data_IF_950976628476
#
_entry.id   IF_950976628476
#
_cell.length_a   1.000
_cell.length_b   1.000
_cell.length_c   1.000
_cell.angle_alpha   90.00
_cell.angle_beta   90.00
_cell.angle_gamma   90.00
#
_symmetry.space_group_name_H-M   'P 1'
#
loop_
_entity.id
_entity.type
_entity.pdbx_description
1 polymer ?
#
# COMPACT_ATOMS: atom_id res chain seq x y z
N UNK A 1 -12.85 -8.44 -3.65
CA UNK A 1 -11.24 -8.07 -3.33
C UNK A 1 -10.70 -6.78 -2.44
N UNK A 2 -10.65 -7.13 -1.56
CA UNK A 2 -10.54 -5.08 -0.48
C UNK A 2 -9.89 -4.57 -1.60
N UNK A 3 -10.05 -2.87 -0.85
CA UNK A 3 -9.25 -1.43 -0.99
C UNK A 3 -8.09 -1.57 -0.47
N UNK A 4 -6.81 -1.50 -0.94
CA UNK A 4 -5.33 -1.50 -0.45
C UNK A 4 -4.94 -0.36 -0.32
N UNK A 5 -5.04 0.65 0.82
CA UNK A 5 -4.85 2.09 1.17
C UNK A 5 -3.28 1.66 2.14
N UNK A 6 -2.10 2.18 1.37
CA UNK A 6 -1.21 2.73 1.90
C UNK A 6 -1.15 3.74 2.47
N UNK A 7 -0.33 3.87 3.68
CA UNK A 7 -0.32 5.05 4.78
C UNK A 7 1.47 5.24 5.00
N UNK A 8 1.81 6.19 4.53
CA UNK A 8 3.71 5.90 4.35
C UNK A 8 3.62 8.07 4.11
N UNK A 9 4.82 7.71 4.42
CA UNK A 9 5.32 9.67 4.16
C UNK A 9 7.29 9.50 4.29
N UNK A 10 7.86 10.62 3.80
CA UNK A 10 9.02 10.63 3.41
C UNK A 10 10.00 10.50 5.07
N UNK A 11 9.15 10.91 5.96
CA UNK A 11 10.30 11.44 7.63
C UNK A 11 9.35 10.22 8.79
N UNK A 12 10.13 10.03 9.45
CA UNK A 12 9.69 9.66 11.19
C UNK A 12 8.75 10.27 11.64
N UNK A 13 7.87 10.49 12.65
CA UNK A 13 7.18 11.45 13.51
C UNK A 13 6.25 12.38 12.82
N UNK A 14 5.96 11.73 11.31
CA UNK A 14 4.77 12.51 10.83
C UNK A 14 3.32 12.33 11.26
N UNK A 15 3.14 11.29 12.31
CA UNK A 15 1.72 10.91 12.42
C UNK A 15 1.06 9.80 12.04
N UNK A 16 1.95 8.97 10.81
CA UNK A 16 1.29 7.81 10.21
C UNK A 16 0.53 6.75 11.43
N UNK A 17 1.05 6.19 12.32
CA UNK A 17 0.52 5.12 12.73
C UNK A 17 -0.94 5.35 13.28
N UNK A 18 -1.14 6.71 14.39
CA UNK A 18 -1.89 7.61 14.69
C UNK A 18 -3.13 7.39 13.65
N UNK A 19 -2.75 8.18 12.40
CA UNK A 19 -3.49 7.95 11.37
C UNK A 19 -4.03 6.85 10.77
N UNK A 20 -3.20 5.57 10.37
CA UNK A 20 -3.63 4.30 10.32
C UNK A 20 -4.75 3.42 10.96
N UNK A 21 -4.44 3.42 11.98
CA UNK A 21 -5.18 3.14 13.29
C UNK A 21 -6.63 3.67 13.86
N UNK A 22 -6.31 5.43 13.67
CA UNK A 22 -7.54 5.90 13.64
C UNK A 22 -8.40 5.75 11.98
N UNK A 23 -8.00 5.69 11.14
CA UNK A 23 -9.33 5.54 9.91
C UNK A 23 -9.27 4.21 10.11
N UNK A 24 -8.90 2.85 10.35
CA UNK A 24 -9.27 1.73 10.57
C UNK A 24 -10.24 1.41 11.32
N UNK A 25 -10.53 2.02 12.54
CA UNK A 25 -11.61 2.68 13.48
C UNK A 25 -12.97 3.28 12.92
N UNK A 26 -12.27 4.35 11.67
CA UNK A 26 -13.37 4.96 10.79
C UNK A 26 -14.27 3.91 10.28
N UNK A 27 -13.45 3.43 9.48
CA UNK A 27 -14.09 2.34 8.39
C UNK A 27 -14.62 1.17 8.91
N UNK A 28 -14.08 1.08 9.45
CA UNK A 28 -14.71 -0.51 10.81
C UNK A 28 -16.04 0.02 11.27
N UNK A 29 -16.42 1.36 12.02
CA UNK A 29 -17.55 1.74 12.29
C UNK A 29 -18.57 2.20 11.56
N UNK A 30 -18.40 1.98 9.89
CA UNK A 30 -19.03 1.96 8.65
C UNK A 30 -19.83 0.93 8.34
N UNK A 31 -19.23 -0.05 9.08
CA UNK A 31 -19.57 -1.53 8.72
C UNK A 31 -18.80 -2.63 7.60
N UNK A 32 -17.32 -1.92 7.84
CA UNK A 32 -16.16 -2.55 6.51
C UNK A 32 -15.84 -3.71 7.62
N UNK A 33 -15.50 -4.22 6.73
CA UNK A 33 -14.08 -5.40 7.22
C UNK A 33 -12.71 -4.71 7.00
N UNK A 34 -12.14 -4.74 8.02
CA UNK A 34 -10.72 -3.88 8.03
C UNK A 34 -9.45 -5.04 8.55
N UNK A 35 -8.24 -5.00 7.90
CA UNK A 35 -7.02 -5.18 8.01
C UNK A 35 -6.25 -4.05 8.27
N UNK A 36 -5.61 -4.34 9.11
CA UNK A 36 -4.29 -3.27 9.23
C UNK A 36 -2.83 -4.09 9.19
N UNK A 37 -1.80 -3.62 8.65
CA UNK A 37 -0.84 -4.43 8.33
C UNK A 37 -0.18 -3.38 8.96
N UNK A 38 1.04 -3.63 9.95
CA UNK A 38 1.71 -2.87 10.90
C UNK A 38 3.45 -3.18 10.00
N UNK A 39 3.90 -2.51 9.16
CA UNK A 39 5.24 -2.81 9.19
C UNK A 39 6.54 -1.88 9.16
N UNK A 40 5.85 -1.00 9.89
CA UNK A 40 6.88 0.07 10.77
C UNK A 40 7.16 -0.51 12.00
N UNK A 41 7.71 0.26 12.99
CA UNK A 41 8.00 -0.26 14.36
C UNK A 41 6.91 0.02 15.47
N UNK A 42 5.79 -1.21 14.66
CA UNK A 42 4.68 -1.61 15.98
C UNK A 42 3.78 -0.40 16.60
N UNK A 43 3.81 0.73 15.61
CA UNK A 43 3.53 2.07 16.15
C UNK A 43 1.68 2.14 16.28
N UNK A 44 0.99 1.06 15.23
CA UNK A 44 0.05 0.81 15.37
C UNK A 44 -0.69 0.12 16.23
N UNK A 45 0.45 -1.65 16.69
CA UNK A 45 0.46 -2.61 17.36
C UNK A 45 -0.13 -2.15 19.14
N UNK A 46 0.89 -0.83 19.09
CA UNK A 46 0.78 0.17 20.82
C UNK A 46 -0.55 0.65 20.68
N UNK A 47 -1.00 1.68 19.40
CA UNK A 47 -2.21 2.17 19.99
C UNK A 47 -3.08 0.65 19.93
N UNK A 48 -3.44 -0.02 19.51
CA UNK A 48 -4.47 -1.31 19.62
C UNK A 48 -3.86 -1.73 20.98
N UNK A 49 -2.87 -1.44 21.48
CA UNK A 49 -2.60 -2.52 23.18
C UNK A 49 -2.26 -3.98 22.81
N UNK A 50 -1.62 -3.98 21.42
CA UNK A 50 -1.42 -5.75 21.42
C UNK A 50 -0.29 -6.42 21.78
N UNK A 51 1.14 -5.39 22.35
CA UNK A 51 2.18 -5.96 22.96
C UNK A 51 2.30 -6.29 24.36
N UNK A 52 0.79 -6.00 24.91
CA UNK A 52 0.46 -6.44 26.58
C UNK A 52 -0.36 -7.51 26.18
N UNK A 53 -0.76 -8.11 24.65
CA UNK A 53 -1.59 -9.19 24.63
C UNK A 53 -0.62 -10.51 24.29
N UNK A 54 1.05 -10.00 24.06
CA UNK A 54 1.98 -10.97 23.82
C UNK A 54 2.47 -11.55 24.88
N UNK A 55 2.34 -11.33 26.24
CA UNK A 55 3.45 -11.86 27.40
C UNK A 55 2.52 -13.04 27.85
N UNK A 56 1.04 -13.13 27.50
CA UNK A 56 0.25 -14.05 28.27
C UNK A 56 0.21 -15.80 27.53
N UNK A 57 0.78 -15.70 26.75
CA UNK A 57 0.72 -16.59 25.48
C UNK A 57 -1.47 -16.99 25.06
N UNK A 58 -1.77 -15.91 25.37
CA UNK A 58 -3.17 -15.61 25.32
C UNK A 58 -3.21 -15.54 23.23
N UNK A 59 -2.64 -15.72 22.71
CA UNK A 59 -1.85 -15.38 21.30
C UNK A 59 -3.83 -16.76 20.62
N UNK A 60 -3.89 -17.31 21.53
CA UNK A 60 -4.90 -18.17 21.49
C UNK A 60 -5.99 -18.30 22.41
N UNK A 61 -6.09 -17.42 23.02
CA UNK A 61 -7.66 -17.56 24.19
C UNK A 61 -7.70 -16.09 24.96
N UNK A 62 -8.81 -15.87 24.74
CA UNK A 62 -9.44 -14.28 25.66
C UNK A 62 -8.80 -13.01 25.10
N UNK A 63 -9.81 -12.18 24.25
CA UNK A 63 -9.79 -10.95 24.43
C UNK A 63 -10.52 -10.55 25.47
N UNK A 64 -10.51 -9.44 26.01
CA UNK A 64 -11.63 -9.22 27.25
C UNK A 64 -10.41 -8.11 27.53
N UNK A 65 -11.78 -6.99 27.96
CA UNK A 65 -13.18 -6.93 28.53
C UNK A 65 -13.61 -5.31 28.44
N UNK A 66 -15.04 -5.43 27.80
CA UNK A 66 -15.87 -4.45 27.73
C UNK A 66 -15.82 -3.18 26.08
N UNK A 67 -17.15 -3.56 25.20
CA UNK A 67 -17.25 -4.03 24.67
C UNK A 67 -16.48 -4.07 23.15
N UNK A 68 -15.57 -5.11 23.13
CA UNK A 68 -14.70 -5.67 22.17
C UNK A 68 -14.90 -7.14 21.88
N UNK A 69 -16.01 -7.89 21.61
CA UNK A 69 -15.89 -9.11 21.81
C UNK A 69 -14.72 -9.35 20.84
N UNK A 70 -13.91 -10.38 21.14
CA UNK A 70 -13.28 -10.98 19.96
C UNK A 70 -13.61 -11.83 19.53
N UNK A 71 -13.36 -12.39 18.28
CA UNK A 71 -13.84 -14.00 17.48
C UNK A 71 -11.99 -14.20 16.78
N UNK A 72 -11.98 -15.51 17.25
CA UNK A 72 -10.78 -16.09 16.22
C UNK A 72 -11.53 -16.77 14.90
N UNK A 73 -10.62 -16.03 14.03
CA UNK A 73 -10.49 -16.59 12.52
C UNK A 73 -10.67 -17.96 12.63
N UNK A 74 -11.31 -18.77 11.63
CA UNK A 74 -10.77 -20.28 11.73
C UNK A 74 -9.23 -20.62 11.17
N UNK A 75 -8.09 -19.47 11.11
CA UNK A 75 -6.93 -19.78 10.83
C UNK A 75 -6.08 -19.36 12.30
N UNK A 76 -6.68 -18.89 13.22
CA UNK A 76 -5.87 -18.59 14.64
C UNK A 76 -5.80 -16.75 14.80
N UNK A 77 -6.08 -15.89 13.89
CA UNK A 77 -5.83 -14.66 13.74
C UNK A 77 -6.91 -13.91 14.27
N UNK A 78 -6.42 -13.28 15.69
CA UNK A 78 -7.22 -12.56 16.64
C UNK A 78 -8.29 -11.05 15.47
N UNK A 79 -9.29 -11.00 15.47
CA UNK A 79 -10.04 -9.87 15.21
C UNK A 79 -10.69 -9.33 16.75
N UNK A 80 -10.84 -7.77 16.74
CA UNK A 80 -11.23 -6.76 17.40
C UNK A 80 -12.75 -6.23 16.75
N UNK A 81 -14.07 -7.03 17.32
CA UNK A 81 -14.78 -6.72 17.01
C UNK A 81 -15.18 -4.89 17.38
N UNK A 82 -15.76 -4.28 16.92
CA UNK A 82 -15.87 -2.59 16.78
C UNK A 82 -17.60 -2.89 16.71
N UNK A 83 -18.32 -2.33 17.18
CA UNK A 83 -19.89 -1.84 17.23
C UNK A 83 -20.32 -1.91 15.87
N UNK A 84 -19.80 -1.97 14.32
CA UNK A 84 -20.15 -1.78 13.13
C UNK A 84 -19.20 -2.36 12.67
N UNK A 85 -18.21 -3.50 12.82
CA UNK A 85 -17.59 -4.18 11.80
C UNK A 85 -16.08 -4.97 12.44
N UNK A 86 -15.41 -5.32 11.79
CA UNK A 86 -14.40 -5.81 12.63
C UNK A 86 -13.00 -5.33 12.02
N UNK A 87 -11.52 -5.46 13.05
CA UNK A 87 -10.97 -5.17 12.60
C UNK A 87 -9.78 -6.31 13.31
N UNK A 88 -8.60 -6.61 11.73
CA UNK A 88 -7.61 -7.47 11.99
C UNK A 88 -6.68 -6.73 12.15
N UNK A 89 -5.76 -6.99 13.04
CA UNK A 89 -4.33 -5.92 13.55
C UNK A 89 -3.29 -7.24 12.94
N UNK A 90 -2.32 -7.05 12.31
CA UNK A 90 -1.66 -7.90 11.77
C UNK A 90 -0.24 -7.03 11.95
N UNK A 91 0.77 -7.56 12.92
CA UNK A 91 1.75 -6.90 13.26
C UNK A 91 2.84 -7.33 14.11
N UNK A 92 4.36 -7.21 13.83
CA UNK A 92 5.53 -8.05 13.94
C UNK A 92 5.75 -8.88 13.47
N UNK A 93 5.68 -8.69 11.95
CA UNK A 93 6.36 -9.68 10.82
C UNK A 93 5.69 -9.75 9.72
N UNK A 94 4.38 -8.61 9.75
CA UNK A 94 3.93 -8.62 8.19
C UNK A 94 4.52 -7.51 7.83
N UNK A 95 5.62 -7.50 7.08
CA UNK A 95 5.78 -6.58 5.81
C UNK A 95 6.15 -8.22 4.79
N UNK A 96 5.48 -8.38 3.87
CA UNK A 96 5.64 -9.41 2.85
C UNK A 96 7.25 -9.28 2.55
N UNK A 97 8.60 -9.18 3.87
CA UNK A 97 9.39 -9.14 4.19
C UNK A 97 10.29 -9.53 5.38
N UNK A 98 10.40 -10.08 6.20
CA UNK A 98 11.25 -10.67 7.55
C UNK A 98 11.25 -9.80 8.43
N UNK A 99 11.38 -9.20 9.19
CA UNK A 99 11.91 -9.16 10.52
C UNK A 99 11.63 -9.22 11.74
N UNK A 100 12.05 -10.58 11.93
CA UNK A 100 11.82 -11.22 13.17
C UNK A 100 11.51 -12.38 13.18
N UNK A 101 11.00 -12.89 12.11
CA UNK A 101 11.22 -14.39 11.81
C UNK A 101 12.84 -15.33 11.64
N UNK A 102 13.08 -16.58 12.42
CA UNK A 102 14.41 -16.84 12.31
C UNK A 102 14.47 -18.06 10.64
N UNK A 103 15.19 -18.41 9.63
CA UNK A 103 15.14 -19.04 8.66
C UNK A 103 14.52 -19.87 8.38
N UNK A 104 14.66 -20.63 9.95
CA UNK A 104 13.75 -22.23 9.53
C UNK A 104 12.10 -21.74 9.49
N UNK A 105 11.18 -20.99 9.88
CA UNK A 105 10.00 -20.86 10.21
C UNK A 105 9.06 -20.14 8.87
N UNK A 106 10.11 -19.77 8.03
CA UNK A 106 9.35 -19.04 6.73
C UNK A 106 9.31 -20.38 5.66
N UNK A 107 10.48 -20.92 6.01
CA UNK A 107 10.33 -22.54 5.39
C UNK A 107 8.53 -23.60 5.58
N UNK A 108 8.10 -23.44 6.84
CA UNK A 108 7.02 -24.12 6.86
C UNK A 108 5.57 -23.37 6.93
N UNK A 109 5.78 -21.68 6.74
CA UNK A 109 4.97 -20.97 6.58
C UNK A 109 4.45 -21.15 4.59
N UNK A 110 5.86 -21.08 4.11
CA UNK A 110 5.47 -21.33 2.75
C UNK A 110 5.03 -22.84 2.03
N UNK A 111 5.63 -23.53 3.29
CA UNK A 111 5.58 -25.25 2.88
C UNK A 111 3.30 -25.42 2.91
N UNK A 112 3.27 -24.56 3.74
CA UNK A 112 1.66 -24.99 3.91
C UNK A 112 0.57 -24.51 3.00
N UNK A 113 1.03 -23.26 2.34
CA UNK A 113 0.96 -23.25 0.55
C UNK A 113 0.72 -21.80 -0.11
N UNK A 114 1.88 -21.86 -1.10
CA UNK A 114 2.15 -21.40 -2.29
C UNK A 114 3.58 -20.33 -2.23
N UNK A 115 3.69 -19.90 -3.22
CA UNK A 115 5.32 -19.98 -3.77
C UNK A 115 5.93 -18.20 -3.58
N UNK A 116 7.07 -18.39 -3.04
CA UNK A 116 7.34 -16.35 -2.44
C UNK A 116 7.71 -15.67 -3.86
N UNK A 117 6.88 -16.02 -4.78
CA UNK A 117 7.20 -15.37 -6.79
C UNK A 117 5.75 -14.40 -6.47
N UNK A 118 4.93 -14.79 -5.42
CA UNK A 118 3.75 -14.27 -4.86
C UNK A 118 3.00 -13.33 -3.83
N UNK A 119 4.50 -12.47 -3.32
CA UNK A 119 4.18 -11.47 -2.57
C UNK A 119 2.28 -10.52 -3.11
N UNK A 120 1.97 -10.57 -3.83
CA UNK A 120 0.54 -9.99 -4.49
C UNK A 120 -0.41 -10.77 -4.48
N UNK A 121 -0.25 -11.99 -4.82
CA UNK A 121 -1.14 -13.12 -4.57
C UNK A 121 -1.42 -13.18 -2.71
N UNK A 122 -0.50 -13.41 -2.15
CA UNK A 122 -0.29 -13.29 -0.62
C UNK A 122 -1.39 -12.29 -0.04
N UNK A 123 -1.45 -11.28 -0.39
CA UNK A 123 -1.76 -10.07 -0.05
C UNK A 123 -3.54 -10.44 -0.99
N UNK A 124 -3.77 -10.82 -2.09
CA UNK A 124 -5.08 -11.28 -2.83
C UNK A 124 -5.52 -11.79 -1.56
N UNK A 125 -5.18 -13.36 -1.32
CA UNK A 125 -5.57 -14.15 -0.98
C UNK A 125 -5.62 -14.07 0.86
N UNK A 126 -5.15 -12.99 1.21
CA UNK A 126 -5.14 -12.43 2.81
C UNK A 126 -6.69 -11.48 2.48
N UNK A 127 -6.75 -11.03 1.78
CA UNK A 127 -7.85 -10.11 1.92
C UNK A 127 -9.36 -10.94 1.66
N UNK A 128 -9.64 -12.15 0.40
CA UNK A 128 -10.15 -13.12 0.64
C UNK A 128 -10.60 -13.36 1.47
N UNK A 129 -9.34 -14.36 2.04
CA UNK A 129 -9.21 -15.60 3.12
C UNK A 129 -10.31 -14.75 4.87
N UNK A 130 -9.86 -13.39 4.26
CA UNK A 130 -9.96 -12.98 5.85
C UNK A 130 -11.88 -11.55 5.37
N UNK A 131 -12.20 -11.79 4.37
CA UNK A 131 -13.30 -11.16 3.72
C UNK A 131 -12.93 -9.66 3.89
N UNK A 132 -11.58 -9.10 3.58
CA UNK A 132 -11.78 -8.08 4.02
C UNK A 132 -12.49 -7.00 2.86
N UNK A 133 -12.85 -6.04 3.14
CA UNK A 133 -13.09 -4.61 2.43
C UNK A 133 -12.29 -3.52 2.36
N UNK A 134 -11.54 -3.21 3.10
CA UNK A 134 -10.08 -2.82 2.94
C UNK A 134 -8.81 -3.73 3.96
N UNK A 135 -7.76 -2.85 3.31
CA UNK A 135 -6.70 -3.53 3.97
C UNK A 135 -5.37 -2.46 3.43
N UNK A 136 -5.46 -1.44 4.96
CA UNK A 136 -4.66 -0.21 5.42
C UNK A 136 -3.42 -1.11 5.45
N UNK A 137 -2.09 -0.74 4.82
CA UNK A 137 -0.71 -0.61 5.05
C UNK A 137 0.52 0.93 5.57
N UNK A 138 0.89 0.76 7.11
CA UNK A 138 1.57 1.22 7.30
C UNK A 138 3.15 1.34 7.27
N UNK A 139 3.44 1.75 6.72
CA UNK A 139 4.68 1.95 5.67
C UNK A 139 5.94 2.39 7.06
N UNK A 140 7.14 2.02 7.07
CA UNK A 140 8.09 2.90 7.47
C UNK A 140 8.29 3.86 6.41
N UNK A 141 9.26 5.14 7.14
CA UNK A 141 8.72 6.39 6.17
C UNK A 141 10.40 6.20 5.26
N UNK A 142 10.32 7.03 3.99
CA UNK A 142 11.24 7.06 3.56
C UNK A 142 10.74 5.67 2.39
N UNK A 143 11.81 5.81 1.33
CA UNK A 143 11.71 4.98 0.27
C UNK A 143 13.01 3.76 0.51
N UNK A 144 12.32 2.80 0.23
CA UNK A 144 13.07 1.58 0.98
C UNK A 144 12.47 0.22 -0.61
N UNK A 145 13.25 -0.62 -0.58
CA UNK A 145 12.76 -1.52 -1.92
C UNK A 145 11.55 -1.92 -1.34
N UNK A 146 10.71 -2.74 0.24
CA UNK A 146 9.64 -3.35 0.54
C UNK A 146 8.95 -1.99 0.58
N UNK A 147 9.13 -1.25 0.51
CA UNK A 147 7.82 -0.02 0.51
C UNK A 147 7.65 -0.23 -1.03
N UNK A 148 8.79 0.29 -1.80
CA UNK A 148 7.89 -0.11 -3.30
C UNK A 148 7.25 -1.30 -3.95
N UNK A 149 7.70 -2.25 -3.27
CA UNK A 149 7.20 -3.54 -3.74
C UNK A 149 6.01 -3.61 -3.07
N UNK A 150 5.34 -3.23 -1.84
CA UNK A 150 4.08 -3.08 -1.12
C UNK A 150 2.93 -2.14 -2.50
N UNK A 151 3.80 -0.81 -2.54
CA UNK A 151 3.65 0.40 -3.33
C UNK A 151 2.60 0.04 -4.92
N UNK A 152 3.76 -1.13 -5.33
CA UNK A 152 3.17 -1.39 -6.81
C UNK A 152 1.45 -1.85 -6.86
N UNK A 153 1.04 -2.26 -5.49
CA UNK A 153 -0.20 -3.34 -5.73
C UNK A 153 -1.25 -2.20 -4.84
N UNK A 154 -0.98 -1.06 -4.13
CA UNK A 154 -1.96 -0.29 -3.63
C UNK A 154 -2.75 0.65 -4.52
N UNK A 155 -4.24 0.81 -4.31
CA UNK A 155 -4.99 1.51 -4.70
C UNK A 155 -5.29 2.55 -4.68
N UNK A 156 -4.94 2.89 -3.21
CA UNK A 156 -5.13 4.39 -2.73
C UNK A 156 -3.16 4.59 -1.75
N UNK A 157 -3.19 5.70 -2.24
CA UNK A 157 -2.03 6.36 -1.42
C UNK A 157 -2.16 7.21 -0.39
N UNK A 158 -2.00 7.58 0.77
CA UNK A 158 -1.84 8.17 2.03
C UNK A 158 -0.92 9.21 2.45
N UNK A 159 0.14 9.97 1.90
CA UNK A 159 1.23 10.88 2.01
C UNK A 159 0.61 11.97 3.16
N UNK A 160 1.30 10.98 4.14
CA UNK A 160 1.51 11.98 5.78
C UNK A 160 2.95 13.31 5.77
N UNK A 161 2.65 14.18 5.79
CA UNK A 161 3.96 15.13 6.05
C UNK A 161 3.41 16.46 6.93
N UNK A 162 4.75 17.32 7.61
CA UNK A 162 4.47 18.31 8.29
C UNK A 162 4.85 19.36 7.20
N UNK A 163 4.87 20.83 7.72
CA UNK A 163 4.44 21.89 7.03
C UNK A 163 6.24 22.71 7.04
N UNK A 164 7.06 21.66 7.01
CA UNK A 164 8.86 21.96 6.66
C UNK A 164 8.77 21.85 5.28
N UNK A 165 10.04 22.10 4.90
CA UNK A 165 10.36 22.09 3.66
C UNK A 165 11.35 20.98 3.47
N UNK A 166 11.61 19.92 4.31
CA UNK A 166 12.38 19.00 3.62
C UNK A 166 11.57 17.76 3.17
N UNK A 167 9.80 18.15 4.22
CA UNK A 167 8.67 17.50 3.95
C UNK A 167 8.25 17.70 2.57
N UNK A 168 8.26 18.98 2.16
CA UNK A 168 7.67 19.11 0.42
C UNK A 168 8.54 18.40 -0.38
N UNK A 169 9.94 18.40 -0.66
CA UNK A 169 10.91 17.89 -1.24
C UNK A 169 10.78 16.30 -0.83
N UNK A 170 11.14 15.73 -0.02
CA UNK A 170 10.99 14.34 0.01
C UNK A 170 9.35 13.58 -0.51
N UNK A 171 8.52 14.78 -0.19
CA UNK A 171 6.89 14.34 -0.30
C UNK A 171 6.96 14.33 -2.32
N UNK A 172 7.50 15.29 -2.46
CA UNK A 172 7.67 15.21 -4.12
C UNK A 172 8.25 14.28 -5.15
N UNK A 173 9.30 13.52 -4.67
CA UNK A 173 9.80 12.43 -4.82
C UNK A 173 8.78 11.25 -4.87
N UNK A 174 7.75 11.42 -3.61
CA UNK A 174 7.39 9.92 -3.07
C UNK A 174 6.14 10.30 -4.22
N UNK A 175 5.36 10.78 -4.31
CA UNK A 175 4.77 11.50 -5.56
C UNK A 175 5.31 11.22 -7.35
N UNK A 176 6.10 11.05 -7.50
CA UNK A 176 6.80 11.10 -8.86
C UNK A 176 6.85 9.43 -9.32
N UNK A 177 7.20 8.93 -7.85
CA UNK A 177 7.36 7.47 -7.35
C UNK A 177 5.71 6.94 -7.58
N UNK A 178 4.82 7.58 -6.76
CA UNK A 178 3.26 6.74 -6.79
C UNK A 178 2.69 7.01 -8.43
N UNK A 179 3.32 8.06 -9.22
CA UNK A 179 2.49 8.29 -10.59
C UNK A 179 3.36 7.26 -11.30
N UNK A 180 4.80 6.75 -11.25
CA UNK A 180 5.64 6.14 -12.04
C UNK A 180 4.74 4.41 -11.83
N UNK A 181 4.45 4.43 -10.48
CA UNK A 181 3.77 3.17 -9.71
C UNK A 181 2.26 2.96 -10.46
N UNK A 182 1.49 4.14 -10.96
CA UNK A 182 0.30 4.64 -11.66
C UNK A 182 -0.32 3.95 -10.39
N UNK A 183 -0.55 4.65 -8.98
CA UNK A 183 -1.64 4.50 -8.08
C UNK A 183 -2.45 5.55 -8.65
N UNK A 184 -4.04 4.54 -8.54
CA UNK A 184 -5.22 5.42 -8.60
C UNK A 184 -5.53 6.41 -7.94
N UNK A 185 -5.40 6.59 -6.70
CA UNK A 185 -5.56 7.41 -5.82
C UNK A 185 -4.41 7.86 -5.29
N UNK A 186 -4.13 9.23 -5.28
CA UNK A 186 -2.85 9.78 -4.12
C UNK A 186 -3.59 11.09 -3.55
N UNK A 187 -3.32 11.30 -2.25
CA UNK A 187 -3.30 12.10 -1.50
C UNK A 187 -3.04 12.40 -0.58
N UNK A 188 -2.75 14.13 -0.38
CA UNK A 188 -2.28 14.40 0.84
C UNK A 188 -2.80 14.28 1.90
N UNK A 189 -1.83 14.14 3.19
CA UNK A 189 -2.54 14.54 4.60
C UNK A 189 -1.72 15.61 4.98
N UNK A 190 -1.73 16.43 5.23
CA UNK A 190 -0.56 17.46 6.08
C UNK A 190 -1.39 17.52 7.65
N UNK A 191 -0.22 17.06 8.35
CA UNK A 191 -0.15 17.00 9.95
C UNK A 191 0.12 17.69 10.60
N UNK A 192 -0.36 18.26 12.03
CA UNK A 192 0.10 19.04 13.30
C UNK A 192 0.75 20.06 12.57
N UNK A 193 -0.69 20.46 11.64
CA UNK A 193 -0.63 22.36 11.11
C UNK A 193 -0.98 22.95 12.23
N UNK A 194 -0.27 24.14 12.57
CA UNK A 194 -0.28 24.91 13.74
C UNK A 194 -2.27 25.60 13.60
N UNK A 195 -2.55 25.54 14.30
CA UNK A 195 -3.68 26.59 14.12
C UNK A 195 -3.84 28.06 14.00
N UNK A 196 -2.23 28.23 13.70
CA UNK A 196 -2.42 29.66 13.02
C UNK A 196 -3.05 29.86 11.75
N UNK A 197 -2.32 28.74 10.91
CA UNK A 197 -3.02 28.27 9.60
C UNK A 197 -4.19 28.23 9.10
N UNK A 198 -4.79 28.76 8.10
CA UNK A 198 -6.02 28.03 7.76
C UNK A 198 -5.84 27.11 6.93
N UNK A 199 -7.29 26.07 7.47
CA UNK A 199 -6.64 25.17 6.50
C UNK A 199 -6.96 25.36 4.94
N UNK A 200 -7.60 26.22 4.22
CA UNK A 200 -8.14 25.93 3.06
C UNK A 200 -6.53 26.44 2.52
N UNK A 201 -6.22 27.51 3.16
CA UNK A 201 -5.09 28.05 2.65
C UNK A 201 -3.76 27.32 2.59
N UNK A 202 -3.34 26.12 3.55
CA UNK A 202 -2.48 25.19 3.69
C UNK A 202 -3.06 23.75 2.20
N UNK A 203 -4.27 24.01 2.15
CA UNK A 203 -5.12 22.97 1.11
C UNK A 203 -4.57 23.50 -0.05
N UNK A 204 -4.68 25.21 -0.76
CA UNK A 204 -4.49 25.29 -2.10
C UNK A 204 -2.97 25.38 -2.32
N UNK A 205 -2.32 25.71 -1.19
CA UNK A 205 -0.64 25.89 -1.36
C UNK A 205 0.26 24.78 -1.69
N UNK A 206 -1.01 23.79 -0.61
CA UNK A 206 -0.24 21.82 -1.08
C UNK A 206 -0.29 21.35 -2.48
N UNK A 207 -1.75 21.50 -2.75
CA UNK A 207 -2.00 21.42 -3.96
C UNK A 207 -1.12 22.12 -5.08
N UNK A 208 -1.40 23.58 -5.54
CA UNK A 208 -0.35 23.89 -5.66
C UNK A 208 0.63 23.39 -6.09
N UNK A 209 1.71 22.94 -4.99
CA UNK A 209 3.04 22.81 -4.75
C UNK A 209 3.46 21.65 -5.07
N UNK A 210 2.88 20.99 -5.56
CA UNK A 210 2.97 19.07 -5.34
C UNK A 210 2.65 18.37 -6.03
N UNK A 211 1.21 19.56 -6.53
CA UNK A 211 0.17 18.83 -7.82
C UNK A 211 -0.50 17.25 -7.53
N UNK A 212 -0.90 17.26 -6.07
CA UNK A 212 -1.74 15.91 -5.42
C UNK A 212 -2.94 16.70 -4.72
N UNK A 213 -3.89 16.14 -4.83
CA UNK A 213 -5.24 16.52 -3.94
C UNK A 213 -5.13 15.65 -2.47
N UNK A 214 -5.26 17.22 -1.50
CA UNK A 214 -5.08 17.02 -0.73
C UNK A 214 -6.65 16.28 0.35
N UNK A 215 -6.44 15.25 1.54
CA UNK A 215 -7.91 14.12 1.68
C UNK A 215 -8.46 15.35 2.95
N UNK A 216 -7.15 15.95 3.74
CA UNK A 216 -8.07 16.54 4.88
C UNK A 216 -6.55 17.02 6.01
N UNK A 217 -6.30 18.32 6.30
CA UNK A 217 -6.30 19.08 7.02
C UNK A 217 -5.97 18.28 8.43
N UNK A 218 -4.70 18.00 9.12
CA UNK A 218 -5.13 17.70 10.49
C UNK A 218 -4.29 19.02 11.44
N UNK A 219 -5.22 19.23 12.07
CA UNK A 219 -4.59 20.39 13.11
C UNK A 219 -3.70 19.63 14.24
N UNK A 220 -2.75 20.64 14.75
CA UNK A 220 -2.05 19.89 16.13
C UNK A 220 -2.79 20.64 16.98
N UNK A 221 -2.89 18.93 17.79
CA UNK A 221 -4.04 19.44 19.48
C UNK A 221 -3.21 18.84 20.21
N UNK A 222 -2.84 19.47 21.57
CA UNK A 222 -2.09 19.33 22.63
C UNK A 222 -2.75 18.05 23.23
N UNK A 223 -4.63 17.89 23.37
CA UNK A 223 -4.85 16.71 23.84
C UNK A 223 -4.25 15.46 23.10
N UNK A 224 -4.16 15.07 21.91
CA UNK A 224 -3.63 13.84 21.19
C UNK A 224 -2.45 13.92 21.60
N UNK A 225 -1.61 15.35 21.62
CA UNK A 225 -0.49 14.95 22.30
C UNK A 225 -0.01 14.10 23.81
N UNK A 226 -0.90 14.72 24.41
CA UNK A 226 -1.38 14.44 26.45
C UNK A 226 -1.83 13.16 26.16
N UNK A 227 -2.83 12.60 25.24
CA UNK A 227 -3.33 11.23 24.91
C UNK A 227 -2.55 10.13 24.85
N UNK A 228 -1.39 10.59 24.09
CA UNK A 228 0.16 10.19 23.48
C UNK A 228 -0.55 8.57 23.13
N UNK A 229 0.17 7.19 23.60
CA UNK A 229 -0.04 6.07 22.89
C UNK A 229 -1.35 5.52 23.48
N UNK A 230 -1.81 6.01 24.65
CA UNK A 230 -3.07 5.11 25.31
C UNK A 230 -3.90 4.58 25.14
N UNK A 231 -4.28 4.72 23.58
CA UNK A 231 -5.20 3.67 23.08
C UNK A 231 -5.73 4.74 21.22
N UNK A 232 -7.04 3.96 20.86
CA UNK A 232 -7.26 5.11 19.90
C UNK A 232 -8.21 6.14 20.15
N UNK A 233 -7.54 7.41 19.50
CA UNK A 233 -8.17 8.70 19.76
C UNK A 233 -9.36 8.90 19.16
N UNK A 234 -10.03 8.58 18.19
CA UNK A 234 -11.33 8.65 17.56
C UNK A 234 -11.97 8.07 18.29
N UNK A 235 -11.82 6.72 19.38
CA UNK A 235 -12.53 5.94 20.22
C UNK A 235 -13.02 6.45 21.16
N UNK A 236 -11.86 7.21 21.88
CA UNK A 236 -12.19 8.21 23.43
C UNK A 236 -12.74 9.41 23.01
N UNK A 237 -12.21 10.27 21.75
CA UNK A 237 -12.66 11.49 21.47
C UNK A 237 -13.50 11.68 20.23
N UNK A 238 -14.54 11.13 20.03
CA UNK A 238 -15.44 10.91 18.62
C UNK A 238 -15.58 11.96 17.96
N UNK A 239 -16.03 12.99 19.07
CA UNK A 239 -16.47 14.97 18.37
C UNK A 239 -15.20 15.36 18.35
N UNK A 240 -13.86 15.19 18.44
CA UNK A 240 -13.11 15.92 18.70
C UNK A 240 -12.31 16.80 17.22
N UNK A 241 -12.17 18.08 16.68
CA UNK A 241 -11.93 17.88 15.44
C UNK A 241 -11.14 16.89 14.50
N UNK A 242 -10.26 16.78 15.60
CA UNK A 242 -9.09 16.46 14.68
C UNK A 242 -9.83 14.46 14.59
N UNK A 243 -10.68 14.07 14.85
CA UNK A 243 -11.60 12.55 15.00
C UNK A 243 -11.91 12.94 13.91
N UNK A 244 -12.89 14.20 13.91
CA UNK A 244 -14.15 14.56 12.82
C UNK A 244 -12.82 14.65 10.93
N UNK A 245 -12.16 15.46 11.21
CA UNK A 245 -11.44 15.51 9.76
C UNK A 245 -11.02 13.77 9.21
N UNK A 246 -10.18 13.07 10.56
CA UNK A 246 -9.84 11.86 10.06
C UNK A 246 -11.20 10.66 9.77
N UNK A 247 -12.48 11.07 10.39
CA UNK A 247 -13.66 10.87 9.50
C UNK A 247 -14.10 11.57 8.19
N UNK A 248 -13.67 12.61 7.85
CA UNK A 248 -13.44 13.20 6.69
C UNK A 248 -12.91 12.46 5.59
N UNK A 249 -11.43 12.51 6.24
CA UNK A 249 -10.10 11.85 5.29
C UNK A 249 -11.23 10.14 4.83
N UNK A 250 -10.89 9.76 5.60
CA UNK A 250 -12.12 8.15 5.62
C UNK A 250 -13.45 7.75 4.82
N UNK A 251 -13.81 9.07 4.20
CA UNK A 251 -14.91 9.12 3.46
C UNK A 251 -14.67 9.49 2.09
N UNK A 252 -13.37 10.22 2.08
CA UNK A 252 -12.48 10.01 0.46
C UNK A 252 -12.28 8.27 0.23
N UNK A 253 -12.04 7.80 1.14
CA UNK A 253 -11.33 6.46 0.79
C UNK A 253 -12.89 5.00 0.44
N UNK A 254 -13.53 5.78 0.66
CA UNK A 254 -15.29 5.59 0.40
C UNK A 254 -15.81 5.24 -0.53
N UNK A 255 -15.32 6.29 -1.55
CA UNK A 255 -15.06 7.05 -3.12
C UNK A 255 -14.66 7.44 -3.54
N UNK A 256 -13.76 6.66 -3.67
CA UNK A 256 -11.78 6.91 -4.55
C UNK A 256 -13.09 7.69 -5.57
N UNK A 257 -12.02 8.42 -6.36
CA UNK A 257 -11.87 9.21 -7.73
C UNK A 257 -11.72 8.25 -9.10
N UNK A 258 -13.06 8.06 -9.47
CA UNK A 258 -13.14 6.79 -10.57
C UNK A 258 -12.86 7.82 -11.69
N UNK A 259 -11.72 7.75 -12.29
CA UNK A 259 -11.24 8.26 -13.59
C UNK A 259 -11.47 9.56 -13.72
N UNK A 260 -9.74 10.39 -13.70
CA UNK A 260 -9.57 11.58 -14.77
C UNK A 260 -8.74 11.06 -15.47
N UNK A 261 -8.93 10.02 -16.77
CA UNK A 261 -8.13 9.82 -17.68
C UNK A 261 -8.25 11.47 -18.56
N UNK A 262 -7.16 12.28 -18.64
CA UNK A 262 -6.79 12.95 -19.34
C UNK A 262 -5.86 12.61 -20.58
N UNK A 263 -6.00 12.42 -21.49
CA UNK A 263 -5.22 12.11 -22.58
C UNK A 263 -4.37 13.27 -22.69
N UNK A 264 -2.76 12.96 -22.30
CA UNK A 264 -2.16 14.09 -23.21
C UNK A 264 -1.51 13.56 -24.58
N UNK A 265 -1.87 13.30 -25.34
CA UNK A 265 -1.03 12.97 -26.50
C UNK A 265 -0.05 14.51 -27.58
N UNK A 266 1.02 13.99 -26.98
CA UNK A 266 2.31 14.82 -28.01
C UNK A 266 3.34 14.19 -28.27
N UNK A 267 3.76 13.84 -29.38
CA UNK A 267 4.86 13.32 -30.01
C UNK A 267 5.90 13.36 -30.14
N UNK A 268 6.83 12.95 -29.89
CA UNK A 268 7.90 12.77 -30.84
C UNK A 268 9.32 11.51 -30.73
N UNK A 269 8.89 10.65 -32.09
CA UNK A 269 10.41 9.80 -31.74
C UNK A 269 11.71 10.12 -31.95
N UNK A 270 12.20 9.16 -31.26
CA UNK A 270 13.90 8.62 -31.47
C UNK A 270 14.42 7.57 -31.23
N UNK A 271 15.26 6.63 -31.55
CA UNK A 271 15.86 5.69 -31.37
C UNK A 271 17.24 5.83 -30.98
N UNK A 272 18.39 5.24 -30.17
CA UNK A 272 19.10 4.42 -30.61
C UNK A 272 19.30 2.46 -30.08
N UNK A 273 20.29 1.92 -31.45
CA UNK A 273 20.24 0.83 -31.34
C UNK A 273 21.46 0.55 -30.28
N UNK A 274 21.99 -0.19 -29.57
CA UNK A 274 23.18 -1.32 -29.56
C UNK A 274 23.19 -2.61 -29.14
N UNK A 275 24.21 -3.60 -29.07
CA UNK A 275 24.00 -4.53 -29.42
C UNK A 275 24.89 -5.11 -27.68
N UNK A 276 24.65 -6.37 -28.00
CA UNK A 276 24.72 -7.03 -26.31
C UNK A 276 25.77 -7.88 -26.10
N UNK A 277 25.83 -7.80 -24.43
CA UNK A 277 26.55 -8.36 -23.89
C UNK A 277 26.27 -9.57 -23.15
N UNK A 278 26.76 -10.80 -23.23
CA UNK A 278 26.20 -12.38 -22.79
C UNK A 278 26.47 -12.27 -21.00
N UNK A 279 24.75 -13.24 -21.01
CA UNK A 279 24.75 -14.18 -19.90
C UNK A 279 25.81 -14.23 -18.63
N UNK A 280 25.22 -13.97 -17.67
CA UNK A 280 25.34 -14.60 -16.71
C UNK A 280 23.84 -14.92 -15.96
N UNK A 281 23.67 -16.83 -15.78
CA UNK A 281 22.65 -17.12 -15.54
C UNK A 281 21.36 -16.02 -14.66
N UNK A 282 21.03 -15.43 -14.78
CA UNK A 282 20.18 -14.67 -13.90
C UNK A 282 18.72 -15.58 -13.42
N UNK A 283 18.57 -15.45 -11.90
CA UNK A 283 17.24 -16.36 -11.70
C UNK A 283 16.20 -15.44 -12.26
N UNK A 284 14.97 -15.71 -12.75
CA UNK A 284 14.00 -14.87 -13.81
C UNK A 284 12.91 -14.50 -12.93
N UNK A 285 12.37 -13.19 -13.24
CA UNK A 285 11.61 -12.49 -12.12
C UNK A 285 12.14 -11.46 -12.47
N UNK A 286 10.87 -10.78 -12.50
CA UNK A 286 10.37 -8.94 -11.92
C UNK A 286 11.03 -8.36 -10.73
N UNK A 287 12.00 -7.63 -11.20
CA UNK A 287 12.23 -6.59 -9.95
C UNK A 287 11.59 -5.62 -9.83
N UNK A 288 11.88 -4.75 -8.79
CA UNK A 288 10.88 -3.12 -8.83
C UNK A 288 11.37 -1.95 -9.81
N UNK A 289 13.01 -2.23 -9.18
CA UNK A 289 13.86 -1.39 -10.37
C UNK A 289 13.33 -1.65 -11.75
N UNK A 290 13.13 -2.78 -12.73
CA UNK A 290 12.67 -3.53 -13.95
C UNK A 290 11.51 -2.87 -13.74
N UNK A 291 10.65 -3.10 -12.89
CA UNK A 291 9.40 -2.31 -13.61
C UNK A 291 9.34 -1.04 -13.92
N UNK A 292 9.80 0.02 -12.85
CA UNK A 292 10.09 1.94 -13.28
C UNK A 292 10.69 1.88 -14.07
N UNK A 293 11.71 1.03 -14.76
CA UNK A 293 12.78 0.88 -15.87
C UNK A 293 11.66 0.58 -17.20
N UNK A 294 10.49 0.10 -17.41
CA UNK A 294 9.74 -0.29 -18.57
C UNK A 294 8.93 1.02 -18.63
N UNK A 295 9.28 1.17 -20.25
CA UNK A 295 8.61 1.81 -21.36
C UNK A 295 6.83 1.89 -20.69
N UNK A 296 5.97 3.21 -20.57
CA UNK A 296 5.14 3.78 -19.96
C UNK A 296 3.65 2.64 -20.45
N UNK A 297 3.87 2.05 -21.47
CA UNK A 297 2.34 1.29 -21.85
C UNK A 297 2.84 0.06 -21.23
N UNK A 298 4.22 -0.58 -21.04
CA UNK A 298 4.25 -1.89 -20.30
C UNK A 298 4.12 -1.64 -19.09
N UNK A 299 4.66 -0.75 -18.49
CA UNK A 299 4.59 -0.20 -17.06
C UNK A 299 3.61 -0.53 -16.64
N UNK A 300 1.75 0.62 -17.16
CA UNK A 300 1.31 0.70 -16.98
C UNK A 300 0.27 -0.38 -17.20
N UNK A 301 0.78 -1.72 -17.73
CA UNK A 301 -0.25 -2.57 -18.14
C UNK A 301 0.47 -3.41 -16.31
N UNK A 302 1.52 -3.61 -16.76
CA UNK A 302 2.01 -4.65 -15.57
C UNK A 302 1.66 -4.18 -13.74
N UNK A 303 1.55 -2.78 -13.62
CA UNK A 303 1.36 -2.21 -12.77
C UNK A 303 -0.25 -2.28 -12.53
N UNK A 304 -1.22 -2.46 -12.86
CA UNK A 304 -2.50 -2.73 -13.60
C UNK A 304 -2.54 -3.90 -12.92
N UNK A 305 -1.89 -5.35 -14.05
CA UNK A 305 -2.34 -6.63 -13.40
C UNK A 305 -1.45 -7.14 -12.17
N UNK A 306 -0.34 -6.30 -11.50
CA UNK A 306 -0.11 -6.75 -10.18
C UNK A 306 -1.38 -5.87 -9.20
N UNK A 307 -2.36 -5.55 -9.27
CA UNK A 307 -3.23 -5.38 -8.43
C UNK A 307 -4.80 -5.88 -8.78
N UNK A 308 -4.87 -6.50 -10.18
CA UNK A 308 -5.33 -7.23 -10.07
C UNK A 308 -5.34 -8.80 -10.29
N UNK A 309 -4.13 -9.47 -10.32
CA UNK A 309 -3.65 -10.52 -9.70
C UNK A 309 -3.51 -11.40 -11.13
N UNK A 310 -4.49 -12.23 -11.31
CA UNK A 310 -4.78 -12.90 -12.62
C UNK A 310 -5.19 -12.91 -13.81
N UNK A 311 -5.11 -12.68 -14.69
CA UNK A 311 -5.59 -11.38 -16.09
C UNK A 311 -6.10 -12.79 -17.06
N UNK A 312 -7.01 -12.16 -18.29
CA UNK A 312 -7.02 -12.90 -19.01
C UNK A 312 -6.62 -11.94 -20.29
N UNK A 313 -6.20 -12.40 -21.17
CA UNK A 313 -6.00 -11.68 -22.84
C UNK A 313 -6.80 -10.56 -23.19
N UNK A 314 -8.33 -10.94 -22.71
CA UNK A 314 -9.63 -10.63 -23.15
C UNK A 314 -9.41 -8.95 -22.17
N UNK A 315 -9.17 -9.15 -21.01
CA UNK A 315 -9.28 -8.35 -19.81
C UNK A 315 -8.44 -7.11 -20.44
N UNK A 316 -7.01 -8.00 -20.93
CA UNK A 316 -5.74 -7.63 -20.85
C UNK A 316 -6.13 -6.19 -22.27
N UNK A 317 -6.78 -6.59 -23.28
CA UNK A 317 -7.24 -6.14 -24.78
C UNK A 317 -8.14 -4.89 -24.03
N UNK A 318 -8.92 -4.89 -23.18
CA UNK A 318 -10.07 -3.84 -22.57
C UNK A 318 -9.49 -2.69 -21.93
N UNK A 319 -8.61 -2.92 -21.03
CA UNK A 319 -7.83 -2.09 -20.21
C UNK A 319 -6.86 -1.47 -20.96
N UNK A 320 -6.22 -2.08 -22.54
CA UNK A 320 -4.83 -1.03 -22.88
C UNK A 320 -5.79 -0.39 -24.28
N UNK A 321 -6.97 -0.75 -24.39
CA UNK A 321 -7.98 -0.43 -25.69
C UNK A 321 -6.73 -0.71 -26.65
N UNK A 322 -6.53 -2.17 -26.83
CA UNK A 322 -5.64 -2.50 -28.28
C UNK A 322 -5.91 -3.82 -28.56
N UNK A 323 -6.08 -3.93 -29.87
CA UNK A 323 -6.48 -5.26 -30.96
C UNK A 323 -5.56 -6.62 -29.67
N UNK A 324 -5.92 -7.56 -30.11
CA UNK A 324 -5.31 -9.35 -29.70
C UNK A 324 -3.81 -9.48 -29.95
N UNK A 325 -3.69 -9.23 -31.24
CA UNK A 325 -2.39 -8.91 -31.86
C UNK A 325 -1.51 -8.10 -31.42
N UNK A 326 -1.60 -7.16 -31.23
CA UNK A 326 -0.61 -6.21 -30.36
C UNK A 326 -0.24 -6.49 -28.42
N UNK A 327 -1.38 -7.07 -28.33
CA UNK A 327 -1.56 -7.73 -27.00
C UNK A 327 -0.30 -8.92 -26.97
N UNK A 328 -0.84 -9.75 -27.28
CA UNK A 328 0.32 -10.93 -27.50
C UNK A 328 1.55 -10.51 -27.64
N UNK A 329 2.02 -10.01 -29.17
CA UNK A 329 2.99 -9.50 -29.17
C UNK A 329 3.58 -8.71 -28.23
N UNK A 330 3.10 -7.74 -27.39
CA UNK A 330 3.47 -7.31 -25.59
C UNK A 330 3.90 -8.10 -24.77
N UNK A 331 2.59 -8.98 -24.19
CA UNK A 331 3.20 -9.89 -23.52
C UNK A 331 3.90 -11.21 -23.90
N UNK A 332 4.28 -11.65 -25.12
CA UNK A 332 5.36 -12.53 -25.50
C UNK A 332 6.82 -11.64 -24.85
N UNK A 333 6.77 -10.55 -25.05
CA UNK A 333 7.78 -9.77 -24.51
C UNK A 333 7.94 -9.87 -23.21
N UNK A 334 7.27 -9.78 -22.09
CA UNK A 334 7.17 -10.03 -20.93
C UNK A 334 7.36 -11.52 -20.17
N UNK A 335 6.58 -12.57 -20.79
CA UNK A 335 6.91 -13.82 -20.39
C UNK A 335 8.23 -14.17 -21.03
N UNK A 336 8.76 -13.65 -21.92
CA UNK A 336 9.89 -14.17 -22.50
C UNK A 336 11.26 -13.65 -21.33
N UNK A 337 11.02 -11.98 -20.80
CA UNK A 337 11.87 -11.55 -20.18
C UNK A 337 11.69 -12.30 -18.11
N UNK A 338 10.07 -13.33 -18.42
CA UNK A 338 9.58 -13.80 -16.60
C UNK A 338 9.20 -12.91 -16.05
N UNK A 339 8.81 -12.01 -17.10
CA UNK A 339 8.13 -10.86 -15.90
C UNK A 339 6.37 -11.38 -15.82
N UNK A 340 6.24 -12.08 -16.13
CA UNK A 340 4.53 -12.92 -17.13
C UNK A 340 4.86 -13.92 -16.42
N UNK A 341 4.04 -14.92 -15.72
CA UNK A 341 4.00 -16.61 -15.87
C UNK A 341 2.57 -16.63 -16.60
N UNK A 342 2.39 -18.28 -17.70
CA UNK A 342 1.48 -18.01 -18.11
C UNK A 342 0.96 -19.42 -17.17
N UNK A 343 -0.74 -19.19 -16.68
CA UNK A 343 -1.38 -20.38 -15.95
C UNK A 343 -2.60 -20.41 -16.25
N UNK A 344 -2.91 -21.77 -16.72
CA UNK A 344 -4.06 -22.06 -17.04
C UNK A 344 -5.52 -22.62 -15.90
N UNK A 345 -5.84 -22.35 -15.90
CA UNK A 345 -7.17 -22.35 -15.02
C UNK A 345 -8.35 -22.62 -15.54
N UNK A 346 -9.14 -23.93 -15.17
CA UNK A 346 -10.92 -24.22 -15.67
C UNK A 346 -10.59 -24.07 -17.34
N UNK A 347 -9.33 -24.40 -18.35
CA UNK A 347 -8.92 -24.44 -19.60
C UNK A 347 -9.00 -22.99 -20.03
N UNK A 348 -9.20 -21.86 -19.25
CA UNK A 348 -8.83 -20.34 -19.87
C UNK A 348 -6.90 -20.33 -19.53
N UNK A 349 -6.52 -19.75 -20.76
CA UNK A 349 -5.16 -19.10 -20.37
C UNK A 349 -5.27 -17.84 -19.54
N UNK A 350 -4.24 -17.84 -18.61
CA UNK A 350 -4.34 -16.90 -17.78
C UNK A 350 -2.91 -16.09 -17.50
N UNK A 351 -2.83 -14.79 -17.19
CA UNK A 351 -1.54 -13.91 -17.26
C UNK A 351 -1.18 -13.45 -15.61
N UNK A 352 0.02 -13.95 -15.29
CA UNK A 352 0.16 -13.89 -13.69
C UNK A 352 1.56 -12.91 -13.66
N UNK A 353 1.78 -11.74 -12.86
CA UNK A 353 2.97 -11.40 -12.70
C UNK A 353 4.06 -11.98 -11.71
N UNK A 354 4.95 -11.95 -12.34
CA UNK A 354 5.66 -12.86 -11.58
C UNK A 354 7.27 -11.84 -10.63
N UNK A 355 6.55 -11.18 -9.76
CA UNK A 355 7.47 -10.24 -9.02
C UNK A 355 8.45 -10.88 -7.85
N UNK A 356 9.72 -10.59 -8.37
CA UNK A 356 10.92 -11.46 -6.99
C UNK A 356 11.29 -10.17 -6.15
N UNK A 357 11.13 -10.35 -4.98
CA UNK A 357 11.78 -9.56 -3.74
C UNK A 357 12.91 -9.97 -4.01
N UNK A 358 14.04 -9.01 -3.80
CA UNK A 358 15.41 -9.54 -3.82
C UNK A 358 16.17 -8.19 -2.58
N UNK A 359 16.40 -8.77 -1.54
CA UNK A 359 17.36 -7.43 -0.49
C UNK A 359 18.80 -7.04 -1.28
N UNK A 360 17.97 -5.85 -2.08
CA UNK A 360 19.19 -5.27 -2.76
C UNK A 360 19.05 -3.93 -1.82
N UNK A 361 20.43 -3.03 -1.61
CA UNK A 361 20.05 -1.85 -1.32
C UNK A 361 19.58 -0.68 -2.31
N UNK A 362 18.75 0.15 -2.49
CA UNK A 362 18.50 0.88 -3.48
C UNK A 362 19.83 1.91 -3.88
N UNK A 363 20.18 1.22 -5.13
CA UNK A 363 21.99 1.42 -5.77
C UNK A 363 21.39 2.91 -6.83
N UNK A 364 22.63 3.58 -6.58
CA UNK A 364 22.64 4.71 -8.29
C UNK A 364 21.66 4.84 -9.10
N UNK A 365 21.13 4.00 -9.56
CA UNK A 365 20.43 3.34 -10.41
C UNK A 365 19.02 3.75 -10.54
N UNK A 366 19.04 3.92 -8.95
CA UNK A 366 17.23 3.92 -9.26
C UNK A 366 17.31 5.61 -8.85
N UNK A 367 17.81 6.26 -8.29
CA UNK A 367 17.80 7.84 -8.83
C UNK A 367 17.92 8.49 -10.01
N UNK A 368 18.65 7.84 -11.17
CA UNK A 368 18.78 8.24 -12.50
C UNK A 368 17.65 7.55 -12.74
N UNK A 369 16.64 7.06 -12.67
CA UNK A 369 15.68 6.69 -13.24
C UNK A 369 14.78 7.23 -12.43
N UNK A 370 14.37 8.43 -11.52
CA UNK A 370 13.56 9.52 -11.10
C UNK A 370 14.18 10.90 -11.38
N UNK A 371 15.18 10.91 -12.27
CA UNK A 371 15.62 12.35 -12.64
C UNK A 371 14.86 12.39 -14.00
N UNK A 372 13.98 13.36 -14.78
CA UNK A 372 13.16 13.86 -15.45
C UNK A 372 14.28 13.49 -17.05
#
# INVERSE_FOLDING_TARGET
>A
MPTFVSVHSCRHGTGKSHLAANLAIHLARQGYRVGILDANQGGVQTLFKLDELQQDGLWNKCLWSHPCQAELVADGLPFLAVEMGHIAVLGQGVCLMANGMKVGEVSQWLRHGEDPDQISQGFLNLGDRLKLDYLLLEHPPGIHENVLLTLAFVDVLLLVLKMEQQDYQGTSVLIDLARRLSIPDLWLVPNQVSAEFQCKQVQQRLESTLGASVAGVLPFTEDLLTFASQGIFCQQFPNHPWSVEVGAIAQCLIHPRRGASSVDTSSASRQPESHPRSASAKLAGLRMLDLLALPDPQRRTLNWMLRQGSVTLAQIATQTGQDYEQVNAFLASLVERGFVKITETDGEIRYVPNLVARQSAIGRDFWTLLDP
#
